data_IF_484575535897
#
_entry.id   IF_484575535897
#
_cell.length_a   1.000
_cell.length_b   1.000
_cell.length_c   1.000
_cell.angle_alpha   90.00
_cell.angle_beta   90.00
_cell.angle_gamma   90.00
#
_symmetry.space_group_name_H-M   'P 1'
#
loop_
_entity.id
_entity.type
_entity.pdbx_description
1 polymer ?
#
# COMPACT_ATOMS: atom_id res chain seq x y z
N UNK A 1 11.56 -61.64 9.03
CA UNK A 1 10.47 -61.28 7.97
C UNK A 1 10.91 -60.35 6.50
N UNK A 2 11.92 -59.62 6.99
CA UNK A 2 12.02 -58.93 5.69
C UNK A 2 12.21 -60.25 4.81
N UNK A 3 13.24 -60.79 4.78
CA UNK A 3 13.83 -62.08 3.53
C UNK A 3 12.47 -62.74 3.16
N UNK A 4 11.72 -63.20 3.83
CA UNK A 4 10.22 -63.60 3.37
C UNK A 4 9.57 -62.84 2.31
N UNK A 5 9.71 -61.70 2.90
CA UNK A 5 8.40 -60.76 1.97
C UNK A 5 9.24 -60.37 0.97
N UNK A 6 10.47 -60.30 1.02
CA UNK A 6 11.63 -60.63 -0.25
C UNK A 6 11.74 -61.71 -1.38
N UNK A 7 11.50 -62.74 -0.60
CA UNK A 7 11.04 -63.64 -1.77
C UNK A 7 9.94 -64.18 -2.31
N UNK A 8 8.90 -63.39 -1.72
CA UNK A 8 7.34 -63.19 -2.19
C UNK A 8 7.19 -62.27 -3.29
N UNK A 9 8.32 -61.62 -2.97
CA UNK A 9 8.06 -60.33 -4.15
C UNK A 9 8.93 -61.31 -5.65
N UNK A 10 9.92 -61.86 -5.13
CA UNK A 10 10.87 -62.09 -5.84
C UNK A 10 10.31 -63.55 -7.06
N UNK A 11 9.08 -64.36 -6.21
CA UNK A 11 8.25 -65.12 -7.12
C UNK A 11 7.24 -64.24 -7.30
N UNK A 12 6.55 -63.55 -7.68
CA UNK A 12 5.62 -62.59 -7.94
C UNK A 12 6.20 -62.02 -9.04
N UNK A 13 6.99 -61.69 -9.14
CA UNK A 13 7.89 -61.48 -10.53
C UNK A 13 8.39 -62.19 -11.18
N UNK A 14 8.70 -63.65 -11.17
CA UNK A 14 9.13 -64.79 -11.61
C UNK A 14 7.29 -65.04 -12.46
N UNK A 15 6.48 -64.80 -11.96
CA UNK A 15 5.19 -65.88 -12.39
C UNK A 15 4.38 -64.49 -13.94
N UNK A 16 5.74 -63.63 -14.45
CA UNK A 16 5.05 -63.05 -15.71
C UNK A 16 3.80 -62.15 -15.74
N UNK A 17 3.71 -60.93 -16.36
CA UNK A 17 2.84 -60.14 -16.15
C UNK A 17 2.17 -59.67 -15.16
N UNK A 18 1.77 -60.21 -13.82
CA UNK A 18 0.72 -60.02 -12.95
C UNK A 18 2.25 -59.06 -11.18
N UNK A 19 2.87 -58.99 -11.38
CA UNK A 19 4.03 -58.44 -10.80
C UNK A 19 4.16 -57.40 -11.46
N UNK A 20 4.36 -56.90 -13.03
CA UNK A 20 4.47 -55.77 -13.42
C UNK A 20 2.98 -54.97 -13.27
N UNK A 21 1.56 -55.53 -13.49
CA UNK A 21 0.99 -55.27 -12.97
C UNK A 21 1.03 -54.13 -11.64
N UNK A 22 0.92 -55.63 -11.17
CA UNK A 22 1.22 -54.42 -9.42
C UNK A 22 1.66 -53.62 -9.03
N UNK A 23 3.53 -53.74 -9.51
CA UNK A 23 4.41 -52.42 -9.58
C UNK A 23 3.17 -51.35 -10.24
N UNK A 24 3.07 -51.28 -11.62
CA UNK A 24 2.41 -50.36 -12.12
C UNK A 24 1.22 -49.31 -11.09
N UNK A 25 0.15 -50.44 -10.80
CA UNK A 25 -0.58 -50.11 -9.88
C UNK A 25 -0.14 -49.31 -8.39
N UNK A 26 0.76 -49.81 -7.86
CA UNK A 26 1.40 -49.02 -7.20
C UNK A 26 2.03 -47.72 -7.17
N UNK A 27 2.68 -47.89 -8.18
CA UNK A 27 3.15 -46.59 -8.97
C UNK A 27 2.40 -45.64 -9.18
N UNK A 28 1.40 -45.37 -9.89
CA UNK A 28 0.00 -44.76 -10.57
C UNK A 28 -0.38 -44.68 -9.09
N UNK A 29 -0.81 -45.52 -8.23
CA UNK A 29 -0.94 -45.07 -6.21
C UNK A 29 -0.16 -43.63 -6.04
N UNK A 30 1.00 -43.86 -6.08
CA UNK A 30 1.98 -42.88 -5.14
C UNK A 30 1.83 -41.75 -6.11
N UNK A 31 1.77 -41.75 -7.34
CA UNK A 31 1.67 -40.50 -8.19
C UNK A 31 0.36 -39.46 -7.90
N UNK A 32 -0.07 -40.13 -7.71
CA UNK A 32 -1.67 -39.64 -7.28
C UNK A 32 -1.26 -39.49 -6.06
N UNK A 33 -1.48 -40.15 -4.91
CA UNK A 33 -1.39 -39.10 -3.69
C UNK A 33 -0.03 -38.24 -3.57
N UNK A 34 0.84 -38.11 -4.24
CA UNK A 34 1.82 -37.19 -4.64
C UNK A 34 1.18 -35.87 -5.37
N UNK A 35 0.33 -36.06 -6.11
CA UNK A 35 -0.03 -34.52 -6.96
C UNK A 35 -1.05 -34.15 -6.37
N UNK A 36 -2.06 -34.94 -4.77
CA UNK A 36 -2.98 -34.40 -4.26
C UNK A 36 -2.06 -33.82 -3.20
N UNK A 37 -0.91 -34.53 -2.66
CA UNK A 37 -0.14 -33.83 -1.87
C UNK A 37 0.22 -32.43 -2.28
N UNK A 38 0.82 -32.50 -3.59
CA UNK A 38 1.06 -31.22 -3.91
C UNK A 38 0.43 -30.32 -3.96
N UNK A 39 -0.87 -30.20 -4.07
CA UNK A 39 -1.65 -29.58 -4.34
C UNK A 39 -2.34 -28.73 -3.51
N UNK A 40 -2.53 -29.80 -2.65
CA UNK A 40 -2.77 -29.07 -0.71
C UNK A 40 -1.86 -28.26 -0.49
N UNK A 41 -0.59 -28.66 -0.64
CA UNK A 41 0.49 -27.99 0.42
C UNK A 41 0.67 -26.75 -1.04
N UNK A 42 0.45 -26.56 -2.40
CA UNK A 42 0.37 -25.47 -2.93
C UNK A 42 -0.83 -23.99 -2.67
N UNK A 43 -1.78 -24.86 -2.45
CA UNK A 43 -2.85 -24.61 -2.22
C UNK A 43 -3.17 -23.31 -1.04
N UNK A 44 -2.38 -24.08 0.12
CA UNK A 44 -1.96 -23.51 1.83
C UNK A 44 -0.93 -22.57 1.47
N UNK A 45 -0.27 -22.70 0.60
CA UNK A 45 0.89 -21.77 0.52
C UNK A 45 0.44 -20.32 -0.17
N UNK A 46 -0.22 -20.66 -1.02
CA UNK A 46 -1.09 -19.66 -1.77
C UNK A 46 -2.09 -18.77 -1.41
N UNK A 47 -2.69 -19.38 -0.54
CA UNK A 47 -3.72 -18.97 0.19
C UNK A 47 -3.28 -17.61 1.71
N UNK A 48 -1.73 -18.44 2.29
CA UNK A 48 -1.20 -17.48 3.29
C UNK A 48 -0.42 -16.53 2.21
N UNK A 49 -0.17 -16.50 1.03
CA UNK A 49 0.50 -15.24 0.65
C UNK A 49 -0.27 -14.42 -0.37
N UNK A 50 -1.84 -14.72 -0.40
CA UNK A 50 -2.70 -13.83 -1.13
C UNK A 50 -3.06 -13.19 0.72
N UNK A 51 -3.15 -13.71 1.73
CA UNK A 51 -3.47 -13.33 3.03
C UNK A 51 -2.52 -12.53 3.17
N UNK A 52 -1.36 -12.43 3.09
CA UNK A 52 -0.59 -11.67 3.66
C UNK A 52 -0.69 -10.23 2.52
N UNK A 53 -0.52 -10.54 1.50
CA UNK A 53 -0.83 -9.15 0.27
C UNK A 53 -1.75 -8.45 0.66
N UNK A 54 -3.17 -9.01 1.12
CA UNK A 54 -4.42 -8.44 1.48
C UNK A 54 -4.34 -7.41 2.58
N UNK A 55 -3.73 -8.13 3.84
CA UNK A 55 -3.49 -7.36 4.90
C UNK A 55 -2.85 -6.16 4.85
N UNK A 56 -1.41 -6.09 3.66
CA UNK A 56 -0.48 -5.23 3.72
C UNK A 56 -1.05 -3.98 2.69
N UNK A 57 -2.36 -4.47 2.03
CA UNK A 57 -2.62 -3.31 0.98
C UNK A 57 -3.63 -2.81 1.82
N UNK A 58 -4.42 -3.43 3.18
CA UNK A 58 -5.32 -2.32 3.98
C UNK A 58 -4.27 -1.82 4.68
N UNK A 59 -3.49 -2.24 4.99
CA UNK A 59 -2.61 -1.29 6.03
C UNK A 59 -2.06 -0.02 5.23
N UNK A 60 -1.48 -0.09 4.19
CA UNK A 60 -1.04 1.20 3.59
C UNK A 60 -2.43 2.31 2.85
N UNK A 61 -3.35 1.29 2.59
CA UNK A 61 -4.77 2.08 2.59
C UNK A 61 -5.06 2.81 3.82
N UNK A 62 -5.38 2.45 4.71
CA UNK A 62 -5.85 3.03 6.28
C UNK A 62 -4.28 3.96 6.32
N UNK A 63 -2.96 3.62 6.37
CA UNK A 63 -2.24 5.00 6.33
C UNK A 63 -2.50 6.14 5.56
N UNK A 64 -2.68 5.68 4.48
CA UNK A 64 -2.97 6.81 3.24
C UNK A 64 -4.17 7.88 3.62
N UNK A 65 -5.52 6.90 4.10
CA UNK A 65 -6.61 7.86 4.45
C UNK A 65 -6.35 8.51 6.00
N UNK A 66 -5.80 7.72 6.89
CA UNK A 66 -4.98 8.68 7.99
C UNK A 66 -4.75 9.97 7.71
N UNK A 67 -3.73 9.68 7.04
CA UNK A 67 -2.85 10.83 6.31
C UNK A 67 -3.46 11.60 6.09
N UNK A 68 -4.58 11.74 4.76
CA UNK A 68 -5.19 12.63 4.23
C UNK A 68 -6.42 13.31 5.32
N UNK A 69 -7.06 12.06 5.79
CA UNK A 69 -8.26 12.59 6.70
C UNK A 69 -7.17 13.46 8.00
N UNK A 70 -6.21 13.38 8.72
CA UNK A 70 -5.16 14.43 9.86
C UNK A 70 -4.81 15.51 8.74
N UNK A 71 -4.50 15.72 7.38
CA UNK A 71 -4.61 17.12 6.79
C UNK A 71 -5.70 17.42 7.49
N UNK A 72 -6.88 17.20 6.64
CA UNK A 72 -7.98 17.89 6.43
C UNK A 72 -8.47 18.27 7.87
N UNK A 73 -7.90 18.27 8.91
CA UNK A 73 -8.45 18.30 10.34
C UNK A 73 -7.46 18.93 11.09
N UNK A 74 -6.31 19.03 10.78
CA UNK A 74 -5.33 19.84 11.35
C UNK A 74 -5.85 21.37 11.51
N UNK A 75 -6.45 21.99 10.71
CA UNK A 75 -6.59 23.35 10.83
C UNK A 75 -6.97 23.20 12.08
N UNK A 76 -8.27 22.48 12.82
CA UNK A 76 -8.96 22.47 14.19
C UNK A 76 -7.64 21.95 15.33
N UNK A 77 -7.22 21.95 15.12
CA UNK A 77 -5.52 20.81 15.85
C UNK A 77 -5.23 21.77 16.74
N UNK A 78 -5.16 21.85 18.11
CA UNK A 78 -3.84 22.92 18.76
C UNK A 78 -2.51 23.20 18.10
N UNK A 79 -2.60 24.38 17.98
CA UNK A 79 -1.00 24.95 17.53
C UNK A 79 -1.06 25.01 16.21
N UNK A 80 -2.39 24.79 14.99
CA UNK A 80 -2.24 25.32 13.69
C UNK A 80 -1.92 26.87 13.86
N UNK A 81 -1.04 27.66 12.69
CA UNK A 81 -0.48 29.05 13.02
C UNK A 81 -1.65 29.93 12.75
N UNK A 82 -2.71 29.21 12.10
CA UNK A 82 -3.44 30.63 12.02
C UNK A 82 -5.16 30.19 12.47
N UNK A 83 -5.90 30.81 12.44
CA UNK A 83 -7.58 30.79 12.51
C UNK A 83 -8.12 29.79 11.14
N UNK A 84 -8.79 28.35 11.54
CA UNK A 84 -9.17 27.69 10.56
C UNK A 84 -10.02 28.35 9.44
N UNK A 85 -10.79 29.37 9.74
CA UNK A 85 -11.49 30.05 9.02
C UNK A 85 -10.71 31.05 7.85
N UNK A 86 -9.65 31.44 8.32
CA UNK A 86 -8.74 31.98 7.09
C UNK A 86 -7.73 30.50 6.79
N UNK A 87 -7.98 29.79 6.95
CA UNK A 87 -6.89 28.59 6.08
C UNK A 87 -8.18 27.91 4.89
N UNK A 88 -7.39 28.10 3.49
CA UNK A 88 -7.98 27.02 2.34
C UNK A 88 -7.03 25.74 2.07
N UNK A 89 -8.04 24.73 2.18
CA UNK A 89 -7.21 23.51 1.58
C UNK A 89 -7.00 23.26 0.11
N UNK A 90 -5.76 23.65 -0.36
CA UNK A 90 -5.20 23.36 -1.52
C UNK A 90 -4.89 21.33 -1.84
N UNK A 91 -4.58 20.83 -1.39
CA UNK A 91 -3.80 19.47 -1.13
C UNK A 91 -2.88 19.51 -2.26
N UNK A 92 -1.80 18.80 -2.79
CA UNK A 92 -0.78 18.99 -3.40
C UNK A 92 -0.67 19.88 -4.07
N UNK A 93 0.79 21.12 -4.04
CA UNK A 93 1.65 20.64 -3.28
C UNK A 93 2.36 20.88 -2.22
N UNK A 94 0.93 21.62 -1.34
CA UNK A 94 0.77 22.11 -0.31
C UNK A 94 0.02 22.04 -0.16
N UNK A 95 -0.49 21.64 1.47
CA UNK A 95 -1.68 21.28 2.29
C UNK A 95 -2.85 22.49 2.26
N UNK A 96 -2.47 23.83 2.51
CA UNK A 96 -2.96 25.06 3.13
C UNK A 96 -2.37 26.01 2.29
N UNK A 97 -3.00 27.24 2.18
CA UNK A 97 -2.58 28.53 1.50
C UNK A 97 -3.65 29.45 2.84
N UNK A 98 -3.38 30.05 3.65
CA UNK A 98 -4.00 30.72 4.31
C UNK A 98 -3.74 32.50 4.41
N UNK A 99 -4.64 32.90 4.79
CA UNK A 99 -4.85 34.47 4.61
C UNK A 99 -5.05 35.09 5.98
N UNK A 100 -4.43 35.27 7.42
CA UNK A 100 -4.29 35.34 8.98
C UNK A 100 -5.21 36.55 8.45
N UNK A 101 -6.74 36.99 9.05
CA UNK A 101 -7.11 38.40 9.01
C UNK A 101 -8.53 38.43 8.44
N UNK A 102 -8.32 37.38 7.51
CA UNK A 102 -9.20 37.60 6.35
C UNK A 102 -10.82 37.32 7.00
N UNK A 103 -11.07 36.19 7.98
CA UNK A 103 -12.45 35.51 8.62
C UNK A 103 -13.17 36.49 9.39
N UNK A 104 -12.23 37.64 9.76
CA UNK A 104 -12.77 38.69 11.04
C UNK A 104 -12.63 39.99 9.65
N UNK A 105 -12.50 39.74 8.77
CA UNK A 105 -12.53 41.04 7.89
C UNK A 105 -11.15 42.19 8.12
N UNK A 106 -10.49 41.79 8.87
CA UNK A 106 -9.34 42.49 8.96
C UNK A 106 -7.85 42.37 8.42
N UNK A 107 -6.96 43.86 8.02
CA UNK A 107 -5.96 43.69 7.27
C UNK A 107 -5.48 42.48 7.11
N UNK A 108 -5.14 42.12 6.15
CA UNK A 108 -4.08 40.76 5.57
C UNK A 108 -2.90 41.26 5.73
N UNK A 109 -2.02 40.54 6.53
CA UNK A 109 -0.57 41.11 6.58
C UNK A 109 0.40 40.17 6.08
N UNK A 110 -0.19 38.63 5.84
CA UNK A 110 0.82 38.12 5.28
C UNK A 110 -0.36 36.97 4.35
N UNK A 111 0.43 35.81 3.67
CA UNK A 111 0.29 34.70 3.19
C UNK A 111 0.89 33.66 3.82
N UNK A 112 0.53 32.80 4.54
CA UNK A 112 1.26 31.45 4.91
C UNK A 112 0.55 30.61 3.81
N UNK A 113 1.64 29.73 3.56
CA UNK A 113 1.90 28.03 2.65
C UNK A 113 2.09 27.20 4.19
N UNK A 114 0.92 26.64 4.50
CA UNK A 114 1.14 25.51 5.51
C UNK A 114 1.45 23.91 4.68
N UNK A 115 2.07 23.49 4.87
CA UNK A 115 2.49 22.12 4.99
C UNK A 115 2.44 21.09 6.19
N UNK A 116 1.58 20.07 6.16
CA UNK A 116 1.17 19.44 7.20
C UNK A 116 1.92 18.20 7.68
N UNK A 117 2.49 18.22 8.53
CA UNK A 117 3.11 16.59 8.92
C UNK A 117 3.25 15.86 10.16
N UNK A 118 2.84 14.69 10.04
CA UNK A 118 2.42 13.83 10.98
C UNK A 118 3.89 12.95 11.60
N UNK A 119 3.66 13.06 13.00
CA UNK A 119 5.15 12.20 13.68
C UNK A 119 6.78 12.70 13.03
N UNK A 120 7.90 12.04 12.22
CA UNK A 120 8.91 12.22 12.18
C UNK A 120 8.87 12.10 10.57
N UNK A 121 7.55 12.59 9.94
CA UNK A 121 7.88 12.86 8.76
C UNK A 121 8.32 13.82 7.89
N UNK A 122 9.30 13.83 7.00
CA UNK A 122 10.26 14.94 6.68
C UNK A 122 9.74 15.43 5.34
N UNK A 123 9.58 17.18 5.16
CA UNK A 123 9.47 17.29 3.61
C UNK A 123 9.69 16.45 1.98
N UNK A 124 9.06 16.30 0.96
CA UNK A 124 9.73 16.04 0.09
C UNK A 124 10.39 16.53 -0.79
N UNK A 125 10.72 16.05 -1.38
CA UNK A 125 11.46 16.94 -2.40
C UNK A 125 10.71 17.89 -3.11
N UNK A 126 9.46 18.22 -3.65
CA UNK A 126 8.78 18.80 -4.46
C UNK A 126 8.58 20.16 -3.02
N UNK A 127 7.94 19.94 -1.64
CA UNK A 127 8.01 20.79 -0.87
C UNK A 127 9.02 21.57 -0.48
N UNK A 128 10.30 20.49 0.02
CA UNK A 128 11.36 21.30 -0.14
C UNK A 128 11.48 22.76 -1.16
N UNK A 129 11.35 22.47 -2.16
CA UNK A 129 11.83 23.18 -3.62
C UNK A 129 10.70 24.48 -3.41
N UNK A 130 9.55 24.42 -2.93
CA UNK A 130 8.18 25.86 -2.96
C UNK A 130 8.47 26.19 -1.70
N UNK A 131 9.34 25.81 -0.35
CA UNK A 131 10.06 26.54 0.60
C UNK A 131 11.15 26.89 0.45
N UNK A 132 12.05 26.65 -0.58
CA UNK A 132 13.13 27.43 -0.78
C UNK A 132 12.23 28.69 -1.34
N UNK A 133 11.58 28.01 -2.66
CA UNK A 133 10.95 29.32 -3.57
C UNK A 133 10.60 30.74 -2.67
N UNK A 134 10.24 30.32 -2.01
CA UNK A 134 9.02 31.06 -0.74
C UNK A 134 10.38 32.09 0.00
N UNK A 135 11.28 31.05 1.01
CA UNK A 135 12.05 31.35 1.28
C UNK A 135 13.27 32.64 0.57
N UNK A 136 13.82 32.23 -0.57
CA UNK A 136 13.85 33.46 -1.46
C UNK A 136 13.24 34.45 -2.43
N UNK A 137 11.78 35.08 -1.62
CA UNK A 137 10.78 35.83 -2.51
C UNK A 137 10.40 35.42 -3.79
N UNK A 138 10.62 34.68 -4.00
CA UNK A 138 10.14 34.19 -5.70
C UNK A 138 8.69 33.67 -5.32
N UNK A 139 8.13 34.74 -4.75
CA UNK A 139 6.33 34.33 -4.96
C UNK A 139 6.01 36.54 -5.66
N UNK A 140 5.29 35.78 -6.92
CA UNK A 140 4.40 36.64 -7.31
C UNK A 140 2.59 36.70 -7.49
N UNK A 141 2.07 38.00 -6.73
CA UNK A 141 0.78 37.98 -7.34
C UNK A 141 0.56 38.33 -8.91
N UNK A 142 -0.22 37.19 -9.47
CA UNK A 142 -0.42 37.71 -11.02
C UNK A 142 -1.65 38.00 -10.95
N UNK A 143 -2.48 38.89 -11.76
CA UNK A 143 -3.54 39.11 -12.65
C UNK A 143 -4.21 38.92 -13.38
N UNK A 144 -4.44 37.93 -14.37
CA UNK A 144 -4.96 37.59 -15.80
C UNK A 144 -6.71 37.54 -15.69
N UNK A 145 -6.52 38.43 -17.10
CA UNK A 145 -8.05 38.78 -17.76
C UNK A 145 -8.01 38.03 -18.65
N UNK A 146 -9.09 37.73 -18.34
CA UNK A 146 -10.04 36.90 -20.20
C UNK A 146 -10.11 37.53 -20.73
N UNK A 147 -10.33 37.60 -22.11
CA UNK A 147 -10.64 38.83 -22.95
C UNK A 147 -12.05 38.35 -23.28
N UNK A 148 -13.00 39.84 -22.96
CA UNK A 148 -14.38 39.64 -23.31
C UNK A 148 -14.40 39.12 -25.45
N UNK A 149 -15.31 38.51 -25.92
CA UNK A 149 -15.80 38.84 -26.95
C UNK A 149 -17.12 39.40 -26.73
N UNK A 150 -16.35 40.49 -27.43
CA UNK A 150 -17.30 41.38 -28.19
C UNK A 150 -17.66 40.81 -29.35
#
# INVERSE_FOLDING_TARGET
MLNRFISQLTDLFARGGAGLFVLALCCALFFVLGTLFARVVFAASLSKKIAAERADAVKKSRAVLGGLAGEQVSPFLPGFPCNPADARFVGKPVDFVAFPGAADGDEIKEILLIEVKSGEASLSKRERQIKACVEAGRVRYVEYRIPSND
#
